data_IF_363601920621
#
_entry.id   IF_363601920621
#
_cell.length_a   1.000
_cell.length_b   1.000
_cell.length_c   1.000
_cell.angle_alpha   90.00
_cell.angle_beta   90.00
_cell.angle_gamma   90.00
#
_symmetry.space_group_name_H-M   'P 1'
#
loop_
_entity.id
_entity.type
_entity.pdbx_description
1 polymer ?
#
# COMPACT_ATOMS: atom_id res chain seq x y z
N UNK A 1 11.98 -11.72 -1.07
CA UNK A 1 11.88 -12.21 -1.64
C UNK A 1 13.15 -13.29 -2.28
N UNK A 2 14.43 -12.57 -2.22
CA UNK A 2 15.37 -13.71 -2.27
C UNK A 2 15.27 -14.88 -1.74
N UNK A 3 15.07 -14.95 -0.34
CA UNK A 3 15.62 -15.73 0.70
C UNK A 3 14.03 -16.99 0.07
N UNK A 4 13.02 -15.98 -0.29
CA UNK A 4 11.56 -16.79 -0.42
C UNK A 4 11.68 -17.89 -1.37
N UNK A 5 12.21 -17.20 -2.83
CA UNK A 5 12.56 -17.48 -3.69
C UNK A 5 13.49 -18.84 -3.84
N UNK A 6 14.55 -18.52 -2.71
CA UNK A 6 15.78 -19.88 -2.22
C UNK A 6 14.91 -20.60 -1.81
N UNK A 7 14.17 -20.96 -1.09
CA UNK A 7 13.43 -21.81 -0.16
C UNK A 7 14.48 -21.87 1.63
N UNK A 8 14.87 -20.66 1.74
CA UNK A 8 15.42 -20.04 2.97
C UNK A 8 14.47 -19.97 4.10
N UNK A 9 13.36 -19.34 3.38
CA UNK A 9 12.10 -19.08 3.93
C UNK A 9 10.98 -19.18 3.45
N UNK A 10 10.07 -19.73 4.06
CA UNK A 10 8.72 -20.51 3.45
C UNK A 10 7.59 -19.17 3.55
N UNK A 11 7.64 -18.83 4.33
CA UNK A 11 6.58 -17.10 4.01
C UNK A 11 7.15 -15.68 4.44
N UNK A 12 6.93 -14.28 4.12
CA UNK A 12 7.29 -13.29 4.52
C UNK A 12 5.70 -12.36 4.71
N UNK A 13 5.76 -11.68 5.52
CA UNK A 13 4.49 -10.80 6.38
C UNK A 13 4.82 -9.04 5.44
N UNK A 14 4.28 -8.89 4.78
CA UNK A 14 4.17 -7.36 4.07
C UNK A 14 3.01 -6.67 4.18
N UNK A 15 3.04 -5.55 4.09
CA UNK A 15 1.61 -4.42 3.49
C UNK A 15 0.92 -4.85 2.52
N UNK A 16 -0.39 -4.87 2.83
CA UNK A 16 -0.80 -5.73 1.43
C UNK A 16 -0.51 -4.96 0.17
N UNK A 17 -0.53 -3.99 -0.29
CA UNK A 17 -0.36 -3.08 -1.46
C UNK A 17 0.88 -3.96 -2.00
N UNK A 18 1.88 -3.65 -1.04
CA UNK A 18 3.68 -4.33 -1.46
C UNK A 18 3.01 -5.68 -1.95
N UNK A 19 2.67 -6.14 -1.12
CA UNK A 19 2.61 -8.09 -1.20
C UNK A 19 1.79 -7.87 -2.59
N UNK A 20 0.59 -7.62 -2.91
CA UNK A 20 0.12 -7.70 -3.89
C UNK A 20 0.85 -7.25 -5.04
N UNK A 21 1.67 -6.05 -5.19
CA UNK A 21 2.34 -5.89 -6.18
C UNK A 21 3.38 -6.89 -6.40
N UNK A 22 4.41 -7.35 -5.38
CA UNK A 22 5.51 -8.53 -5.65
C UNK A 22 5.14 -10.05 -6.13
N UNK A 23 3.47 -10.39 -5.36
CA UNK A 23 3.01 -11.52 -5.94
C UNK A 23 2.53 -11.70 -7.56
N UNK A 24 2.19 -10.37 -8.34
CA UNK A 24 1.97 -10.33 -9.66
C UNK A 24 3.47 -10.01 -10.28
N UNK A 25 4.49 -9.85 -9.98
CA UNK A 25 5.34 -10.00 -10.15
C UNK A 25 6.34 -11.23 -10.26
N UNK A 26 6.09 -12.12 -9.17
CA UNK A 26 7.22 -13.43 -9.28
C UNK A 26 6.11 -14.47 -9.14
N UNK A 27 6.72 -15.00 -10.49
CA UNK A 27 5.88 -16.25 -10.68
C UNK A 27 6.14 -16.97 -9.26
N UNK A 28 5.20 -18.25 -9.42
CA UNK A 28 4.77 -18.71 -8.23
C UNK A 28 4.77 -18.99 -6.61
N UNK A 29 4.54 -17.37 -6.47
CA UNK A 29 4.16 -17.11 -5.39
C UNK A 29 2.70 -16.28 -5.33
N UNK A 30 2.13 -16.18 -4.29
CA UNK A 30 1.05 -16.07 -3.88
C UNK A 30 0.87 -15.04 -2.42
N UNK A 31 0.02 -14.63 -1.89
CA UNK A 31 -1.17 -14.18 -0.85
C UNK A 31 -1.85 -15.43 -0.09
N UNK A 32 -1.39 -15.96 1.02
CA UNK A 32 -1.73 -17.08 1.54
C UNK A 32 -2.59 -16.68 2.37
N UNK A 33 -2.97 -15.47 2.89
CA UNK A 33 -3.18 -15.14 4.10
C UNK A 33 -3.72 -13.38 4.56
N UNK A 34 -4.43 -12.67 5.15
CA UNK A 34 -4.15 -11.58 5.24
C UNK A 34 -4.75 -11.60 6.93
N UNK A 35 -4.05 -10.73 7.78
CA UNK A 35 -4.01 -10.86 9.40
C UNK A 35 -5.45 -9.98 9.63
N UNK A 36 -6.70 -11.03 10.24
CA UNK A 36 -7.77 -10.72 10.61
C UNK A 36 -8.01 -9.54 11.02
N UNK A 37 -9.25 -8.53 11.33
CA UNK A 37 -9.58 -7.80 12.02
C UNK A 37 -8.25 -6.38 12.28
N UNK A 38 -7.32 -6.21 11.57
CA UNK A 38 -6.30 -5.67 11.55
C UNK A 38 -5.73 -4.61 10.43
N UNK A 39 -6.91 -3.83 10.61
CA UNK A 39 -6.83 -2.49 9.85
C UNK A 39 -5.51 -1.61 9.69
N UNK A 40 -4.91 -1.24 8.48
CA UNK A 40 -3.38 -0.77 8.71
C UNK A 40 -3.92 0.25 7.29
N UNK A 41 -4.19 1.84 7.89
CA UNK A 41 -4.52 2.80 6.84
C UNK A 41 -3.12 3.53 7.16
N UNK A 42 -3.02 3.51 5.43
CA UNK A 42 -1.98 4.09 5.23
C UNK A 42 -1.70 5.93 4.99
N UNK A 43 -0.59 6.78 5.40
CA UNK A 43 -0.81 8.00 5.46
C UNK A 43 0.47 8.59 5.14
N UNK A 44 0.53 10.14 5.09
CA UNK A 44 1.99 10.43 5.04
C UNK A 44 2.14 10.77 6.20
N UNK A 45 3.49 10.72 6.54
CA UNK A 45 3.97 11.31 7.73
C UNK A 45 4.87 12.69 7.55
N UNK A 46 4.34 13.53 8.09
CA UNK A 46 4.66 15.50 8.60
C UNK A 46 5.24 15.56 10.01
N UNK A 47 5.94 16.66 9.87
CA UNK A 47 6.24 17.12 11.04
C UNK A 47 5.02 17.57 11.77
N UNK A 48 5.02 17.78 13.18
CA UNK A 48 4.18 17.71 14.21
C UNK A 48 4.40 19.51 14.47
N UNK A 49 5.15 20.01 13.95
CA UNK A 49 5.15 21.18 14.13
C UNK A 49 4.66 22.13 13.12
N UNK A 50 4.04 21.45 12.22
CA UNK A 50 3.66 22.07 10.83
C UNK A 50 2.17 21.72 10.43
N UNK A 51 1.33 21.67 11.29
CA UNK A 51 0.06 21.04 10.83
C UNK A 51 -0.70 22.09 9.67
N UNK A 52 -0.29 23.24 9.25
CA UNK A 52 -0.70 23.61 8.41
C UNK A 52 -0.42 22.90 6.95
N UNK A 53 0.68 22.57 6.85
CA UNK A 53 1.22 21.46 5.99
C UNK A 53 0.28 20.33 5.73
N UNK A 54 -0.01 19.09 6.89
CA UNK A 54 -1.07 18.12 7.06
C UNK A 54 -2.70 18.55 6.53
N UNK A 55 -2.50 19.50 6.77
CA UNK A 55 -4.50 20.10 6.30
C UNK A 55 -4.30 20.66 4.50
N UNK A 56 -3.46 21.54 4.11
CA UNK A 56 -3.05 21.34 2.69
C UNK A 56 -3.28 20.06 1.79
N UNK A 57 -2.26 18.83 2.62
CA UNK A 57 -2.17 18.02 1.58
C UNK A 57 -3.41 17.23 1.53
N UNK A 58 -4.41 17.35 3.17
CA UNK A 58 -5.30 16.62 3.49
C UNK A 58 -6.62 17.10 2.23
N UNK A 59 -6.71 18.52 2.06
CA UNK A 59 -7.59 18.98 0.93
C UNK A 59 -7.18 19.11 -0.33
N UNK A 60 -5.83 18.65 -0.89
CA UNK A 60 -5.67 17.84 -1.96
C UNK A 60 -5.73 16.91 -2.17
N UNK A 61 -5.80 15.78 -1.36
CA UNK A 61 -6.32 14.01 -1.38
C UNK A 61 -7.51 14.49 -1.75
N UNK A 62 -8.78 14.83 -0.58
CA UNK A 62 -10.00 14.91 -1.21
C UNK A 62 -10.62 15.27 -2.35
N UNK A 63 -9.83 16.85 -2.88
CA UNK A 63 -9.68 17.32 -4.03
C UNK A 63 -9.90 16.09 -5.44
N UNK A 64 -8.50 15.17 -5.13
CA UNK A 64 -7.90 13.82 -6.29
C UNK A 64 -9.22 12.88 -5.90
N UNK A 65 -9.62 12.51 -4.28
CA UNK A 65 -10.53 11.39 -4.52
C UNK A 65 -12.41 11.74 -4.79
N UNK A 66 -12.67 13.54 -4.52
CA UNK A 66 -13.62 13.56 -5.54
C UNK A 66 -13.72 13.82 -6.76
N UNK A 67 -12.30 14.20 -7.77
CA UNK A 67 -12.43 13.82 -9.31
C UNK A 67 -12.18 12.64 -9.77
N UNK A 68 -12.34 12.03 -8.87
CA UNK A 68 -11.41 10.54 -9.66
C UNK A 68 -10.31 10.31 -9.61
N UNK A 69 -9.42 10.90 -9.63
CA UNK A 69 -7.61 11.36 -9.88
C UNK A 69 -7.26 10.27 -9.22
N UNK A 70 -7.64 10.14 -7.81
CA UNK A 70 -6.91 9.31 -6.74
C UNK A 70 -7.30 7.40 -7.43
N UNK A 71 -8.29 7.37 -7.83
CA UNK A 71 -9.13 6.23 -8.19
C UNK A 71 -8.16 5.76 -9.49
N UNK A 72 -7.83 6.22 -10.02
CA UNK A 72 -7.04 6.47 -11.67
C UNK A 72 -5.54 6.44 -11.34
N UNK A 73 -5.40 6.68 -10.16
CA UNK A 73 -4.23 6.35 -9.84
C UNK A 73 -3.86 5.03 -8.76
N UNK A 74 -4.94 4.39 -8.02
CA UNK A 74 -5.01 3.21 -7.86
C UNK A 74 -5.34 2.20 -8.96
N UNK A 75 -5.97 2.70 -9.76
CA UNK A 75 -5.97 1.43 -10.60
C UNK A 75 -4.48 1.43 -11.44
N UNK A 76 -3.89 2.58 -11.91
CA UNK A 76 -2.58 2.48 -12.76
C UNK A 76 -1.51 1.79 -11.70
N UNK A 77 -1.70 1.60 -10.58
CA UNK A 77 -1.09 0.73 -9.96
C UNK A 77 -1.36 -0.77 -9.08
N UNK A 78 -2.46 -0.49 -9.83
CA UNK A 78 -3.44 -2.58 -9.49
C UNK A 78 -3.70 -2.14 -8.14
N UNK A 79 -3.70 -1.26 -7.29
CA UNK A 79 -3.92 -1.07 -5.67
C UNK A 79 -5.42 -1.35 -5.33
N UNK A 80 -5.91 -1.81 -4.80
CA UNK A 80 -7.12 -1.56 -4.20
C UNK A 80 -7.85 -0.08 -3.99
#
# INVERSE_FOLDING_TARGET
MRDLGAGRITAVMKVFPVAAWLARKAPGLRIVAQVPDAPQPLGIGFSKADPGLVAAVDQALAALKRDGSYSELARKWGVP
#
